data_IF_537099814963
#
_entry.id   IF_537099814963
#
_cell.length_a   1.000
_cell.length_b   1.000
_cell.length_c   1.000
_cell.angle_alpha   90.00
_cell.angle_beta   90.00
_cell.angle_gamma   90.00
#
_symmetry.space_group_name_H-M   'P 1'
#
loop_
_entity.id
_entity.type
_entity.pdbx_description
1 polymer ?
#
# COMPACT_ATOMS: atom_id res chain seq x y z
N UNK A 1 28.43 -10.19 2.34
CA UNK A 1 27.05 -10.43 1.71
C UNK A 1 26.26 -9.72 2.59
N UNK A 2 25.43 -8.54 2.16
CA UNK A 2 24.59 -7.71 3.06
C UNK A 2 23.37 -8.59 2.61
N UNK A 3 22.99 -9.14 2.60
CA UNK A 3 21.07 -10.03 1.96
C UNK A 3 20.34 -8.46 2.44
N UNK A 4 19.65 -8.32 1.87
CA UNK A 4 18.36 -7.54 2.01
C UNK A 4 17.59 -8.07 2.43
N UNK A 5 17.14 -7.87 4.12
CA UNK A 5 16.66 -8.59 4.83
C UNK A 5 15.11 -7.92 4.57
N UNK A 6 14.12 -8.89 3.99
CA UNK A 6 13.20 -8.93 3.97
C UNK A 6 12.15 -9.27 4.94
N UNK A 7 11.55 -8.68 5.87
CA UNK A 7 10.41 -8.82 6.96
C UNK A 7 9.16 -9.37 6.76
N UNK A 8 8.89 -10.30 6.71
CA UNK A 8 7.91 -11.42 6.40
C UNK A 8 6.41 -11.59 7.65
N UNK A 9 5.32 -11.04 7.70
CA UNK A 9 4.59 -10.97 8.56
C UNK A 9 3.14 -12.25 7.85
N UNK A 10 2.78 -13.49 8.69
CA UNK A 10 1.89 -14.11 8.59
C UNK A 10 0.78 -13.46 8.91
N UNK A 11 -0.38 -13.51 7.91
CA UNK A 11 -1.80 -13.08 8.14
C UNK A 11 -2.92 -14.32 8.41
N UNK A 12 -3.39 -13.96 9.46
CA UNK A 12 -4.37 -14.94 9.50
C UNK A 12 -5.83 -14.13 10.01
N UNK A 13 -6.63 -15.20 9.44
CA UNK A 13 -8.43 -14.78 9.67
C UNK A 13 -8.40 -16.03 10.18
N UNK A 14 -8.99 -15.97 11.66
CA UNK A 14 -10.09 -16.99 12.56
C UNK A 14 -8.98 -18.51 12.33
N UNK A 15 -7.74 -17.50 12.64
CA UNK A 15 -7.02 -18.50 13.56
C UNK A 15 -5.84 -19.48 11.94
N UNK A 16 -6.60 -19.43 11.07
CA UNK A 16 -6.03 -19.87 9.46
C UNK A 16 -5.26 -18.95 8.85
N UNK A 17 -4.14 -19.25 8.40
CA UNK A 17 -3.40 -18.80 7.76
C UNK A 17 -3.82 -18.10 6.41
N UNK A 18 -3.83 -16.91 6.19
CA UNK A 18 -4.52 -16.49 4.62
C UNK A 18 -3.77 -16.10 3.63
N UNK A 19 -2.44 -16.28 4.34
CA UNK A 19 -1.13 -15.48 3.46
C UNK A 19 -0.36 -14.76 4.02
N UNK A 20 0.66 -14.02 3.27
CA UNK A 20 2.07 -13.25 4.03
C UNK A 20 1.95 -12.11 3.25
N UNK A 21 2.39 -10.78 4.28
CA UNK A 21 2.78 -9.27 3.81
C UNK A 21 4.82 -9.75 3.95
N UNK A 22 4.72 -8.73 2.85
CA UNK A 22 6.16 -9.12 2.90
C UNK A 22 6.63 -7.41 2.64
N UNK A 23 7.23 -6.94 3.98
CA UNK A 23 7.59 -5.67 4.25
C UNK A 23 9.35 -5.46 3.28
N UNK A 24 9.20 -4.43 2.10
CA UNK A 24 10.36 -4.32 1.27
C UNK A 24 11.11 -3.29 1.95
N UNK A 25 12.33 -3.05 2.02
CA UNK A 25 13.08 -2.35 2.18
C UNK A 25 12.61 -0.75 1.52
N UNK A 26 12.86 0.31 2.56
CA UNK A 26 12.59 1.36 1.63
C UNK A 26 13.28 2.02 -0.02
N UNK A 27 12.57 2.43 -0.49
CA UNK A 27 13.51 2.12 -1.83
C UNK A 27 14.16 3.61 -2.03
N UNK A 28 13.64 4.64 -0.77
CA UNK A 28 13.68 6.51 -0.72
C UNK A 28 14.91 6.53 -0.25
N UNK A 29 16.09 5.58 0.48
CA UNK A 29 16.61 5.45 1.66
C UNK A 29 17.99 6.16 0.82
N UNK A 30 18.06 7.57 1.28
CA UNK A 30 19.45 8.45 0.46
C UNK A 30 20.62 7.98 1.29
N UNK A 31 20.81 7.06 2.59
CA UNK A 31 22.07 7.08 2.91
C UNK A 31 23.36 5.72 2.19
N UNK A 32 22.38 4.91 1.23
CA UNK A 32 23.41 3.98 1.11
C UNK A 32 24.04 4.57 -0.48
N UNK A 33 25.30 3.90 -0.94
CA UNK A 33 25.70 4.06 -2.15
C UNK A 33 25.15 3.64 -3.36
N UNK A 34 25.01 4.50 -4.53
CA UNK A 34 24.40 4.17 -5.79
C UNK A 34 24.98 3.02 -6.24
N UNK A 35 25.68 2.12 -5.75
CA UNK A 35 26.10 0.56 -6.19
C UNK A 35 24.89 -0.24 -5.70
N UNK A 36 24.88 -0.20 -4.00
CA UNK A 36 23.96 -0.97 -3.29
C UNK A 36 22.38 -0.59 -3.89
N UNK A 37 22.14 0.80 -4.01
CA UNK A 37 20.93 1.34 -4.24
C UNK A 37 20.41 0.59 -5.73
N UNK A 38 21.47 0.47 -6.89
CA UNK A 38 21.12 0.02 -8.31
C UNK A 38 21.14 -2.06 -7.86
N UNK A 39 21.94 -2.21 -7.20
CA UNK A 39 21.79 -3.52 -6.97
C UNK A 39 20.15 -3.93 -6.35
N UNK A 40 19.70 -3.25 -4.99
CA UNK A 40 18.44 -3.47 -4.50
C UNK A 40 17.65 -3.64 -5.64
N UNK A 41 17.55 -2.16 -6.59
CA UNK A 41 16.59 -2.01 -7.52
C UNK A 41 16.36 -3.35 -8.56
N UNK A 42 17.88 -3.78 -8.85
CA UNK A 42 17.42 -4.80 -9.65
C UNK A 42 17.02 -6.26 -8.85
N UNK A 43 17.44 -6.12 -7.66
CA UNK A 43 16.48 -7.93 -6.89
C UNK A 43 15.36 -7.35 -6.51
N UNK A 44 14.30 -6.05 -6.39
CA UNK A 44 13.39 -6.04 -6.42
C UNK A 44 12.85 -5.81 -7.20
N UNK A 45 13.28 -5.34 -8.47
CA UNK A 45 12.26 -5.54 -10.19
C UNK A 45 12.67 -7.23 -10.28
N UNK A 46 13.16 -7.83 -9.87
CA UNK A 46 13.26 -9.56 -10.09
C UNK A 46 12.09 -10.10 -9.17
N UNK A 47 11.80 -9.74 -8.11
CA UNK A 47 11.13 -10.08 -6.89
C UNK A 47 9.55 -9.62 -7.45
N UNK A 48 9.37 -8.82 -7.82
CA UNK A 48 7.80 -8.03 -8.11
C UNK A 48 7.80 -8.69 -9.81
N UNK A 49 8.85 -8.85 -10.35
CA UNK A 49 8.02 -10.10 -11.97
C UNK A 49 7.92 -11.34 -11.77
N UNK A 50 9.37 -12.05 -10.98
CA UNK A 50 9.31 -13.16 -11.46
C UNK A 50 8.28 -14.30 -9.87
N UNK A 51 7.67 -13.74 -8.77
CA UNK A 51 6.88 -14.07 -7.90
C UNK A 51 5.94 -14.73 -8.39
N UNK A 52 5.51 -15.82 -8.63
CA UNK A 52 4.10 -16.15 -9.15
C UNK A 52 3.03 -16.13 -7.80
N UNK A 53 3.42 -15.95 -6.47
CA UNK A 53 2.41 -16.36 -5.26
C UNK A 53 2.12 -14.45 -4.73
N UNK A 54 2.77 -13.69 -5.62
CA UNK A 54 2.72 -12.31 -5.56
C UNK A 54 0.71 -11.73 -5.24
N UNK A 55 0.35 -11.75 -4.92
CA UNK A 55 -1.31 -11.27 -5.12
C UNK A 55 -1.54 -9.85 -5.39
N UNK A 56 -0.41 -8.84 -5.04
CA UNK A 56 -0.44 -7.27 -5.24
C UNK A 56 0.21 -6.66 -4.57
N UNK A 57 0.21 -5.22 -4.87
CA UNK A 57 1.34 -4.03 -4.01
C UNK A 57 0.77 -3.33 -3.09
N UNK A 58 1.13 -3.16 -1.66
CA UNK A 58 0.55 -1.89 -1.64
C UNK A 58 1.79 -0.93 -1.46
N UNK A 59 1.79 0.43 -2.27
CA UNK A 59 2.59 1.41 -2.34
C UNK A 59 2.78 2.20 -1.14
N UNK A 60 3.32 2.56 -0.85
CA UNK A 60 3.47 3.81 0.49
C UNK A 60 3.67 5.06 0.04
N UNK A 61 3.18 6.28 0.04
CA UNK A 61 3.83 7.39 -0.20
C UNK A 61 3.50 8.41 0.47
N UNK A 62 4.38 9.17 0.71
CA UNK A 62 3.96 10.71 1.61
C UNK A 62 2.68 11.43 0.68
N UNK A 63 1.82 11.83 1.38
CA UNK A 63 0.99 12.49 0.90
C UNK A 63 1.23 13.65 0.26
N UNK A 64 2.68 14.48 0.49
CA UNK A 64 2.75 15.88 0.26
C UNK A 64 3.74 15.97 -1.08
N UNK A 65 4.14 14.63 -1.36
CA UNK A 65 5.16 14.27 -2.56
C UNK A 65 4.69 12.95 -3.52
N UNK A 66 3.72 12.90 -3.92
CA UNK A 66 3.13 11.31 -4.11
C UNK A 66 3.36 11.35 -5.85
N UNK A 67 3.79 9.94 -5.88
CA UNK A 67 3.95 9.41 -7.60
C UNK A 67 5.42 9.89 -7.80
N UNK A 68 6.40 10.34 -6.97
CA UNK A 68 7.94 10.96 -7.62
C UNK A 68 8.78 9.44 -8.28
N UNK A 69 9.68 10.23 -9.25
CA UNK A 69 10.62 9.29 -9.62
C UNK A 69 10.50 7.54 -9.71
N UNK A 70 10.86 7.51 -8.26
CA UNK A 70 11.25 5.92 -7.92
C UNK A 70 9.83 5.38 -7.51
N UNK A 71 8.73 6.30 -7.05
CA UNK A 71 7.11 5.57 -6.85
C UNK A 71 6.71 4.68 -8.11
N UNK A 72 7.08 5.89 -9.51
CA UNK A 72 6.44 5.87 -11.00
C UNK A 72 7.01 4.49 -11.07
N UNK A 73 8.71 3.78 -11.15
CA UNK A 73 9.56 3.11 -11.70
C UNK A 73 9.21 1.60 -10.72
N UNK A 74 8.34 1.81 -9.43
CA UNK A 74 7.85 1.21 -8.68
C UNK A 74 6.80 0.25 -8.98
N UNK A 75 5.78 1.21 -9.50
CA UNK A 75 4.39 1.27 -10.45
C UNK A 75 4.73 -0.09 -12.12
N UNK A 76 5.98 0.57 -12.58
CA UNK A 76 6.17 0.23 -13.69
C UNK A 76 6.50 -1.28 -13.70
N UNK A 77 7.39 -1.17 -12.60
CA UNK A 77 7.81 -2.90 -12.33
C UNK A 77 6.60 -3.87 -12.03
N UNK A 78 5.66 -3.51 -11.41
CA UNK A 78 4.44 -4.34 -11.00
C UNK A 78 3.45 -4.35 -12.50
N UNK A 79 3.39 -3.65 -13.06
CA UNK A 79 2.59 -3.58 -14.07
C UNK A 79 2.47 -5.00 -15.27
N UNK A 80 3.59 -5.30 -15.02
CA UNK A 80 3.49 -6.80 -16.03
C UNK A 80 3.04 -7.90 -15.94
N UNK A 81 2.20 -7.94 -14.74
CA UNK A 81 1.22 -9.17 -13.89
C UNK A 81 -0.14 -8.89 -13.80
N UNK A 82 -0.72 -7.73 -14.10
CA UNK A 82 -1.98 -7.21 -13.96
C UNK A 82 -2.61 -7.64 -12.86
N UNK A 83 -1.93 -7.57 -11.78
CA UNK A 83 -2.06 -7.39 -10.49
C UNK A 83 -2.84 -6.16 -9.56
N UNK A 84 -3.37 -6.64 -8.64
CA UNK A 84 -3.78 -5.11 -7.54
C UNK A 84 -2.69 -4.25 -7.07
N UNK A 85 -3.11 -2.92 -7.68
CA UNK A 85 -1.76 -1.76 -6.80
C UNK A 85 -2.81 -1.08 -5.52
N UNK A 86 -2.30 -0.91 -4.76
CA UNK A 86 -3.11 0.05 -3.73
C UNK A 86 -2.06 1.01 -3.14
N UNK A 87 -2.29 2.04 -3.57
CA UNK A 87 -1.54 3.42 -3.21
C UNK A 87 -2.17 3.96 -1.88
N UNK A 88 -1.57 3.88 -0.83
CA UNK A 88 -1.83 4.87 0.30
C UNK A 88 -1.09 5.76 0.53
N UNK A 89 -1.81 6.77 0.45
CA UNK A 89 -1.09 8.27 0.65
C UNK A 89 -0.77 8.56 2.40
N UNK A 90 0.30 8.23 2.43
CA UNK A 90 0.45 8.77 4.29
C UNK A 90 0.79 9.74 4.83
N UNK A 91 0.68 10.08 5.76
CA UNK A 91 1.05 11.16 7.05
C UNK A 91 -0.19 12.06 6.11
N UNK A 92 -1.13 11.71 5.90
CA UNK A 92 -2.55 12.60 5.63
C UNK A 92 -2.95 14.03 6.60
N UNK A 93 -2.85 13.24 8.30
CA UNK A 93 -2.67 14.07 9.61
C UNK A 93 -2.31 15.26 9.17
N UNK A 94 -0.57 15.51 8.36
CA UNK A 94 0.05 16.56 8.29
C UNK A 94 -0.55 17.94 7.28
N UNK A 95 -1.81 17.57 6.63
CA UNK A 95 -2.34 18.32 5.85
C UNK A 95 -3.90 18.79 6.44
N UNK A 96 -4.55 19.56 5.77
CA UNK A 96 -5.95 20.14 6.10
C UNK A 96 -6.87 19.49 5.66
N UNK A 97 -8.11 19.17 5.97
CA UNK A 97 -9.16 17.97 5.23
C UNK A 97 -9.26 18.23 3.54
N UNK A 98 -9.10 19.72 3.39
CA UNK A 98 -9.41 20.48 2.02
C UNK A 98 -7.88 19.93 1.10
N UNK A 99 -6.81 20.09 1.32
CA UNK A 99 -5.93 19.84 1.12
C UNK A 99 -5.73 18.19 0.83
N UNK A 100 -6.52 17.58 1.58
CA UNK A 100 -6.11 15.93 1.78
C UNK A 100 -7.00 15.82 0.63
N UNK A 101 -8.67 16.45 0.62
CA UNK A 101 -9.52 16.04 -0.74
C UNK A 101 -8.50 16.69 -1.93
N UNK A 102 -8.22 17.25 -1.97
CA UNK A 102 -7.47 17.82 -3.50
C UNK A 102 -6.33 16.57 -3.70
N UNK A 103 -5.18 16.65 -2.85
CA UNK A 103 -3.99 15.46 -2.86
C UNK A 103 -4.68 14.38 -3.59
N UNK A 104 -5.51 13.74 -2.51
CA UNK A 104 -6.51 12.55 -3.49
C UNK A 104 -7.37 12.60 -4.32
N UNK A 105 -8.23 14.18 -5.02
CA UNK A 105 -8.67 13.81 -6.36
C UNK A 105 -7.13 14.34 -7.75
N UNK A 106 -6.23 14.60 -7.21
CA UNK A 106 -5.06 14.49 -8.41
C UNK A 106 -4.44 13.49 -8.35
N UNK A 107 -4.44 12.68 -7.20
CA UNK A 107 -3.78 10.96 -7.23
C UNK A 107 -4.71 10.08 -7.94
N UNK A 108 -6.16 10.28 -7.98
CA UNK A 108 -7.02 9.52 -8.77
C UNK A 108 -7.15 10.04 -10.53
N UNK A 109 -6.79 11.34 -10.69
CA UNK A 109 -6.41 11.87 -11.87
C UNK A 109 -5.27 11.31 -12.78
N UNK A 110 -4.26 11.05 -12.27
CA UNK A 110 -2.93 10.61 -11.93
C UNK A 110 -3.02 8.93 -12.70
N UNK A 111 -3.61 8.41 -11.92
CA UNK A 111 -4.19 7.01 -11.53
C UNK A 111 -5.02 6.86 -13.48
N UNK A 112 -6.08 7.80 -13.05
CA UNK A 112 -6.89 7.32 -14.54
C UNK A 112 -6.16 8.08 -15.77
N UNK A 113 -5.52 8.55 -15.90
CA UNK A 113 -4.10 9.28 -16.59
C UNK A 113 -3.34 7.90 -17.88
N UNK A 114 -3.15 6.79 -16.36
CA UNK A 114 -2.47 5.87 -16.56
C UNK A 114 -2.93 4.49 -16.99
N UNK A 115 -4.24 4.74 -17.31
CA UNK A 115 -5.03 3.18 -17.52
C UNK A 115 -4.76 2.06 -18.61
N UNK A 116 -3.95 2.94 -19.31
CA UNK A 116 -3.08 1.86 -20.51
C UNK A 116 -1.92 1.04 -19.74
N UNK A 117 -1.41 1.31 -18.84
CA UNK A 117 -0.26 0.69 -17.71
C UNK A 117 -0.65 0.53 -16.70
N UNK A 118 -0.06 0.62 -15.37
CA UNK A 118 -0.22 0.08 -14.01
C UNK A 118 -1.63 1.17 -13.58
N UNK A 119 -2.39 1.88 -14.05
CA UNK A 119 -3.24 2.71 -13.44
C UNK A 119 -4.58 1.31 -13.35
N UNK A 120 -4.32 0.30 -14.47
CA UNK A 120 -5.66 -0.19 -14.96
C UNK A 120 -6.15 -0.83 -13.53
N UNK A 121 -5.51 -1.21 -12.55
CA UNK A 121 -5.65 -2.32 -11.04
C UNK A 121 -5.11 -1.48 -10.57
N UNK A 122 -4.81 0.01 -10.20
CA UNK A 122 -4.39 1.01 -9.35
C UNK A 122 -5.72 1.21 -8.59
N UNK A 123 -5.36 1.64 -7.39
CA UNK A 123 -6.38 2.43 -6.54
C UNK A 123 -5.53 3.37 -5.38
N UNK A 124 -6.11 4.09 -4.98
CA UNK A 124 -5.49 4.96 -3.75
C UNK A 124 -6.45 5.38 -2.56
N UNK A 125 -5.85 5.34 -1.31
CA UNK A 125 -6.92 6.26 -0.49
C UNK A 125 -5.80 6.84 0.39
N UNK A 126 -6.39 7.59 1.23
CA UNK A 126 -5.67 8.54 2.63
C UNK A 126 -5.63 7.46 3.66
N UNK A 127 -4.46 7.84 4.18
CA UNK A 127 -3.77 6.88 5.30
C UNK A 127 -2.74 7.82 6.58
N UNK A 128 -3.45 7.61 7.38
CA UNK A 128 -2.37 8.45 8.58
C UNK A 128 -2.25 7.02 9.75
N UNK A 129 -1.48 6.73 9.95
CA UNK A 129 -0.83 5.74 11.17
C UNK A 129 -1.28 6.38 12.83
N UNK A 130 -1.08 7.34 12.73
CA UNK A 130 -0.94 8.11 14.24
C UNK A 130 -2.64 8.67 14.45
N UNK A 131 -3.28 8.69 13.49
CA UNK A 131 -4.70 9.10 13.24
C UNK A 131 -5.63 7.43 12.75
N UNK A 132 -5.05 6.52 12.61
CA UNK A 132 -5.55 5.63 12.06
C UNK A 132 -6.65 5.81 10.59
N UNK A 133 -6.15 6.78 10.35
CA UNK A 133 -7.48 7.03 8.93
C UNK A 133 -6.84 6.11 7.77
N UNK A 134 -7.93 5.66 7.18
CA UNK A 134 -7.73 4.88 5.94
C UNK A 134 -7.30 3.58 6.52
N UNK A 135 -7.15 3.04 7.99
CA UNK A 135 -6.47 1.76 8.59
C UNK A 135 -7.74 0.58 7.86
N UNK A 136 -9.36 0.83 8.16
CA UNK A 136 -9.90 -0.58 7.76
C UNK A 136 -10.32 -0.08 5.95
N UNK A 137 -9.72 0.64 5.59
CA UNK A 137 -9.98 0.31 4.12
C UNK A 137 -9.17 -0.11 3.40
N UNK A 138 -7.62 0.34 4.32
CA UNK A 138 -6.79 -0.51 3.28
C UNK A 138 -7.06 -2.25 3.84
N UNK A 139 -7.48 -2.58 5.02
CA UNK A 139 -7.33 -3.28 5.87
C UNK A 139 -8.73 -4.19 4.95
N UNK A 140 -9.84 -3.28 4.12
CA UNK A 140 -10.77 -4.00 3.28
C UNK A 140 -9.99 -4.49 1.72
N UNK A 141 -9.03 -3.75 1.51
CA UNK A 141 -8.29 -3.92 0.54
C UNK A 141 -7.12 -5.14 0.23
N UNK A 142 -7.08 -5.12 1.15
CA UNK A 142 -5.93 -6.41 1.27
C UNK A 142 -6.51 -7.75 1.34
N UNK A 143 -8.11 -7.33 2.35
CA UNK A 143 -9.02 -9.41 2.50
C UNK A 143 -9.62 -9.62 0.87
N UNK A 144 -10.02 -8.40 0.41
CA UNK A 144 -10.48 -8.42 -1.24
C UNK A 144 -9.42 -9.22 -2.03
N UNK A 145 -8.23 -9.01 -1.77
CA UNK A 145 -7.62 -9.86 -2.68
C UNK A 145 -7.01 -11.31 -2.24
N UNK A 146 -7.64 -11.54 -1.17
CA UNK A 146 -7.41 -13.29 -0.49
C UNK A 146 -9.07 -13.63 -0.95
N UNK A 147 -9.65 -13.09 -1.32
CA UNK A 147 -11.20 -13.08 -1.39
C UNK A 147 -11.60 -13.44 0.23
N UNK A 148 -11.47 -13.02 0.74
CA UNK A 148 -11.52 -12.79 2.18
C UNK A 148 -13.49 -12.39 2.53
N UNK A 149 -13.69 -12.50 3.66
CA UNK A 149 -15.22 -11.41 3.86
C UNK A 149 -15.19 -10.83 4.05
N UNK A 150 -15.56 -9.15 4.01
CA UNK A 150 -15.43 -8.03 3.97
C UNK A 150 -15.95 -8.33 5.93
N UNK A 151 -14.81 -7.84 6.73
CA UNK A 151 -14.86 -7.29 8.16
C UNK A 151 -16.18 -6.43 8.10
N UNK A 152 -17.55 -7.26 8.48
CA UNK A 152 -18.23 -6.66 9.43
C UNK A 152 -18.13 -5.94 10.49
N UNK A 153 -18.22 -4.20 10.49
CA UNK A 153 -18.25 -3.70 11.54
C UNK A 153 -18.49 -4.10 12.69
N UNK A 154 -17.73 -4.38 13.96
CA UNK A 154 -18.30 -4.91 15.39
C UNK A 154 -19.13 -4.11 15.26
N UNK A 155 -20.64 -4.50 16.10
CA UNK A 155 -21.63 -3.95 16.30
C UNK A 155 -21.32 -2.75 17.44
N UNK A 156 -21.90 -1.57 17.53
CA UNK A 156 -21.71 -0.76 18.29
C UNK A 156 -22.23 -0.94 19.74
N UNK A 157 -21.89 -1.69 20.61
CA UNK A 157 -21.96 -1.99 21.83
C UNK A 157 -22.77 -0.66 22.01
N UNK A 158 -24.29 -0.46 22.07
CA UNK A 158 -24.56 0.73 22.39
C UNK A 158 -24.98 1.34 24.18
N UNK A 159 -23.91 2.08 24.55
CA UNK A 159 -23.77 1.70 25.92
C UNK A 159 -25.19 2.13 26.44
N UNK A 160 -25.64 1.43 27.08
CA UNK A 160 -26.80 1.56 28.40
C UNK A 160 -26.29 2.89 29.35
N UNK A 161 -27.42 3.64 28.92
CA UNK A 161 -27.64 4.86 29.72
C UNK A 161 -27.82 3.99 31.38
N UNK A 162 -27.20 4.80 32.36
CA UNK A 162 -27.90 4.31 33.77
C UNK A 162 -29.06 5.06 34.06
N UNK A 163 -30.27 4.40 34.31
CA UNK A 163 -31.43 4.39 34.64
C UNK A 163 -30.96 5.38 35.78
N UNK A 164 -32.24 6.50 35.57
CA UNK A 164 -32.23 7.50 36.64
C UNK A 164 -32.89 6.78 38.28
#
# INVERSE_FOLDING_TARGET
MADVLMNVFTLHHHEQEVGRLVDLPGYGYAAVSQAVKARWQRELATFLETRPSLVGLILVMDIRHPFGPLDRQMLQWFDHRNRPIHVLLTKADKLTRNAQSIALAQARRLIAAEKASWGRNCSVSLFSASQRLGRDEAVEKIAQWWHLPSAQPEPKVAKKNPAR
#
